data_IF_182059349249
#
_entry.id   IF_182059349249
#
_cell.length_a   1.000
_cell.length_b   1.000
_cell.length_c   1.000
_cell.angle_alpha   90.00
_cell.angle_beta   90.00
_cell.angle_gamma   90.00
#
_symmetry.space_group_name_H-M   'P 1'
#
loop_
_entity.id
_entity.type
_entity.pdbx_description
1 polymer ?
#
# COMPACT_ATOMS: atom_id res chain seq x y z
N UNK A 1 -34.12 10.05 1.17
CA UNK A 1 -34.43 9.35 -0.36
C UNK A 1 -32.99 9.46 -0.97
N UNK A 2 -33.07 8.14 -1.73
CA UNK A 2 -32.03 8.18 -2.75
C UNK A 2 -32.39 8.61 -4.15
N UNK A 3 -31.89 9.30 -4.76
CA UNK A 3 -31.83 9.38 -6.14
C UNK A 3 -30.67 8.87 -7.02
N UNK A 4 -31.13 8.52 -8.43
CA UNK A 4 -30.25 8.23 -9.35
C UNK A 4 -30.20 8.71 -10.58
N UNK A 5 -28.84 9.11 -11.33
CA UNK A 5 -28.62 10.02 -12.56
C UNK A 5 -27.20 9.19 -13.28
N UNK A 6 -27.89 9.23 -14.95
CA UNK A 6 -27.19 8.43 -15.32
C UNK A 6 -27.39 8.40 -16.83
N UNK A 7 -27.10 8.28 -17.79
CA UNK A 7 -25.33 7.81 -18.24
C UNK A 7 -24.80 9.37 -18.98
N UNK A 8 -23.88 9.46 -19.58
CA UNK A 8 -22.96 8.70 -20.74
C UNK A 8 -21.68 9.46 -20.64
N UNK A 9 -20.25 8.82 -20.89
CA UNK A 9 -19.46 9.45 -21.56
C UNK A 9 -18.56 8.62 -22.96
N UNK A 10 -18.72 9.47 -23.83
CA UNK A 10 -18.26 8.83 -25.15
C UNK A 10 -16.89 8.84 -25.22
N UNK A 11 -16.05 8.16 -24.82
CA UNK A 11 -14.74 7.77 -25.43
C UNK A 11 -14.83 7.38 -26.63
N UNK A 12 -13.42 7.50 -27.74
CA UNK A 12 -13.09 7.62 -29.05
C UNK A 12 -11.98 6.19 -29.19
N UNK A 13 -12.34 6.05 -29.72
CA UNK A 13 -10.85 5.23 -30.94
C UNK A 13 -9.91 3.83 -30.17
N UNK A 14 -10.00 2.73 -30.24
CA UNK A 14 -9.41 1.98 -30.57
C UNK A 14 -7.83 1.63 -29.72
N UNK A 15 -7.96 0.51 -29.23
CA UNK A 15 -6.54 -0.19 -28.80
C UNK A 15 -6.76 -1.83 -29.57
N UNK A 16 -5.98 -2.01 -30.59
CA UNK A 16 -6.06 -3.56 -30.85
C UNK A 16 -5.87 -5.16 -29.93
N UNK A 17 -6.05 -5.13 -28.85
CA UNK A 17 -5.77 -6.70 -28.55
C UNK A 17 -6.82 -7.80 -28.02
N UNK A 18 -6.61 -8.61 -29.15
CA UNK A 18 -7.58 -9.82 -29.23
C UNK A 18 -7.35 -10.65 -28.20
N UNK A 19 -8.66 -10.80 -27.46
CA UNK A 19 -8.04 -11.73 -26.07
C UNK A 19 -8.46 -13.12 -26.71
N UNK A 20 -7.61 -14.33 -26.56
CA UNK A 20 -7.59 -15.90 -27.13
C UNK A 20 -9.12 -16.28 -26.59
N UNK A 21 -9.26 -16.83 -27.82
CA UNK A 21 -11.02 -17.23 -27.78
C UNK A 21 -10.94 -18.70 -26.78
N UNK A 22 -11.86 -18.77 -26.10
CA UNK A 22 -11.50 -19.84 -24.87
C UNK A 22 -11.97 -20.78 -26.00
N UNK A 23 -11.72 -22.15 -25.59
CA UNK A 23 -12.23 -23.61 -26.65
C UNK A 23 -13.48 -23.87 -25.71
N UNK A 24 -14.43 -24.00 -26.62
CA UNK A 24 -15.65 -24.80 -26.77
C UNK A 24 -15.76 -25.90 -25.99
N UNK A 25 -15.56 -26.24 -24.85
CA UNK A 25 -15.63 -27.50 -23.71
C UNK A 25 -17.07 -28.34 -24.37
N UNK A 26 -16.62 -29.04 -25.01
CA UNK A 26 -18.37 -30.06 -25.43
C UNK A 26 -18.14 -30.98 -23.99
N UNK A 27 -19.24 -30.79 -23.37
CA UNK A 27 -19.63 -31.69 -22.29
C UNK A 27 -19.89 -33.51 -22.95
N UNK A 28 -18.88 -34.25 -22.22
CA UNK A 28 -18.45 -35.61 -22.38
C UNK A 28 -19.70 -36.18 -21.05
N UNK A 29 -20.42 -36.74 -21.40
CA UNK A 29 -21.44 -37.74 -20.61
C UNK A 29 -20.70 -38.05 -19.77
N UNK A 30 -21.03 -38.35 -18.02
CA UNK A 30 -20.07 -39.01 -17.23
C UNK A 30 -20.10 -40.60 -17.31
N UNK A 31 -18.90 -41.18 -17.31
CA UNK A 31 -18.74 -42.49 -17.37
C UNK A 31 -18.76 -43.20 -16.17
N UNK A 32 -19.91 -43.48 -15.52
CA UNK A 32 -20.01 -44.40 -14.07
C UNK A 32 -19.53 -45.57 -14.36
N UNK A 33 -18.33 -45.08 -13.64
CA UNK A 33 -17.34 -46.09 -12.85
C UNK A 33 -17.61 -46.60 -11.54
N UNK A 34 -17.52 -47.50 -11.05
CA UNK A 34 -17.83 -48.33 -9.84
C UNK A 34 -16.59 -47.76 -8.79
N UNK A 35 -17.43 -46.86 -7.75
CA UNK A 35 -16.21 -46.07 -7.10
C UNK A 35 -15.95 -47.00 -5.77
N UNK A 36 -14.65 -47.31 -6.06
CA UNK A 36 -13.89 -48.13 -4.60
C UNK A 36 -13.65 -46.93 -3.79
N UNK A 37 -13.99 -47.55 -2.39
CA UNK A 37 -13.85 -46.74 -1.73
C UNK A 37 -12.79 -46.66 -0.72
N UNK A 38 -11.70 -45.53 -1.50
CA UNK A 38 -10.37 -45.31 -0.71
C UNK A 38 -10.67 -44.53 0.82
N UNK A 39 -9.30 -45.21 1.59
CA UNK A 39 -9.72 -44.08 2.83
C UNK A 39 -9.49 -42.90 2.82
N UNK A 40 -10.38 -42.23 3.27
CA UNK A 40 -10.66 -40.60 3.76
C UNK A 40 -9.23 -40.59 4.18
N UNK A 41 -8.95 -39.38 2.91
CA UNK A 41 -7.59 -38.54 2.98
C UNK A 41 -8.07 -37.83 4.71
N UNK A 42 -6.37 -37.63 4.96
CA UNK A 42 -6.24 -36.63 6.28
C UNK A 42 -6.46 -35.10 6.16
N UNK A 43 -7.22 -35.00 6.57
CA UNK A 43 -7.59 -33.38 6.59
C UNK A 43 -6.66 -32.76 6.92
N UNK A 44 -5.90 -31.95 6.06
CA UNK A 44 -4.91 -31.27 6.46
C UNK A 44 -5.39 -29.90 6.53
N UNK A 45 -5.26 -28.77 7.69
CA UNK A 45 -5.96 -28.06 8.10
C UNK A 45 -6.01 -26.51 7.01
N UNK A 46 -6.70 -26.57 6.35
CA UNK A 46 -6.68 -25.43 5.52
C UNK A 46 -5.84 -23.93 6.04
N UNK A 47 -5.00 -24.19 5.83
CA UNK A 47 -4.26 -22.46 6.12
C UNK A 47 -5.11 -21.47 5.71
N UNK A 48 -5.71 -20.77 7.03
CA UNK A 48 -6.67 -19.68 6.67
C UNK A 48 -5.98 -18.35 6.73
N UNK A 49 -5.82 -18.52 4.84
CA UNK A 49 -5.31 -17.19 4.54
C UNK A 49 -6.07 -16.04 5.15
N UNK A 50 -5.79 -15.30 6.05
CA UNK A 50 -6.03 -13.91 6.48
C UNK A 50 -5.86 -13.15 5.39
N UNK A 51 -6.64 -12.42 4.73
CA UNK A 51 -6.76 -10.88 3.51
C UNK A 51 -6.54 -9.59 4.68
N UNK A 52 -5.61 -9.97 5.67
CA UNK A 52 -5.28 -8.79 6.91
C UNK A 52 -4.15 -7.89 5.68
N UNK A 53 -4.08 -6.32 5.32
CA UNK A 53 -3.25 -5.41 4.92
C UNK A 53 -2.01 -5.57 5.79
N UNK A 54 -0.76 -4.83 5.38
CA UNK A 54 0.49 -5.04 5.62
C UNK A 54 0.60 -4.14 6.67
N UNK A 55 0.64 -4.38 8.10
CA UNK A 55 1.16 -3.59 9.06
C UNK A 55 1.99 -2.95 8.77
N UNK A 56 2.09 -0.91 8.94
CA UNK A 56 3.04 -0.31 8.49
C UNK A 56 4.40 -0.77 9.68
N UNK A 57 5.78 0.00 8.95
CA UNK A 57 6.87 -0.14 9.84
C UNK A 57 6.48 0.52 11.39
N UNK A 58 7.21 -0.22 12.72
CA UNK A 58 6.72 0.37 13.50
C UNK A 58 5.78 0.13 14.53
N UNK A 59 5.01 -0.55 13.74
CA UNK A 59 3.23 -1.24 13.92
C UNK A 59 1.94 -0.02 13.85
N UNK A 60 2.73 0.76 13.69
CA UNK A 60 1.42 2.47 13.49
C UNK A 60 1.73 2.99 12.94
N UNK A 61 1.45 3.57 11.26
CA UNK A 61 1.54 4.80 10.79
C UNK A 61 1.36 5.98 11.75
N UNK A 62 2.60 6.93 11.05
CA UNK A 62 2.88 8.02 11.54
C UNK A 62 1.94 9.05 11.06
N UNK A 63 1.07 9.72 10.80
CA UNK A 63 0.69 10.64 9.74
C UNK A 63 0.90 11.92 10.85
N UNK A 64 1.37 13.03 10.35
CA UNK A 64 2.16 14.71 10.81
C UNK A 64 0.87 15.50 10.66
N UNK A 65 -0.10 15.68 10.01
CA UNK A 65 -1.27 16.61 9.84
C UNK A 65 -1.38 17.13 11.16
N UNK A 66 -1.93 18.37 11.14
CA UNK A 66 -2.42 19.05 12.78
C UNK A 66 -3.76 18.84 12.68
N UNK A 67 -4.35 18.17 13.94
CA UNK A 67 -5.98 18.24 14.09
C UNK A 67 -6.82 19.45 13.44
N UNK A 68 -7.73 19.29 12.81
CA UNK A 68 -8.54 20.37 12.86
C UNK A 68 -8.95 21.17 13.59
N UNK A 69 -9.32 20.99 15.24
CA UNK A 69 -9.49 21.31 15.80
C UNK A 69 -7.96 22.71 16.35
N UNK A 70 -6.95 22.20 16.18
CA UNK A 70 -5.73 22.65 16.49
C UNK A 70 -4.79 23.38 15.15
N UNK A 71 -5.71 23.30 14.21
CA UNK A 71 -5.19 24.00 13.30
C UNK A 71 -4.86 25.61 13.53
N UNK A 72 -5.83 26.48 13.88
CA UNK A 72 -5.56 28.03 13.72
C UNK A 72 -4.46 28.27 15.07
N UNK A 73 -4.67 27.82 15.94
CA UNK A 73 -3.53 27.77 17.39
C UNK A 73 -2.38 27.58 16.78
N UNK A 74 -1.91 26.48 15.85
CA UNK A 74 -0.43 26.17 14.85
C UNK A 74 -0.48 27.12 13.76
N UNK A 75 -1.23 27.59 13.41
CA UNK A 75 -0.62 28.74 12.27
C UNK A 75 -0.34 29.74 13.07
N UNK A 76 -1.38 30.50 14.18
CA UNK A 76 -1.52 31.44 15.12
C UNK A 76 0.02 31.64 15.79
N UNK A 77 0.81 29.74 16.40
CA UNK A 77 2.26 29.75 16.74
C UNK A 77 2.85 29.84 16.06
N UNK A 78 2.65 29.48 14.50
CA UNK A 78 4.21 29.64 13.22
C UNK A 78 4.32 30.82 12.70
N UNK A 79 3.31 31.87 13.36
CA UNK A 79 3.18 33.00 12.51
C UNK A 79 4.75 34.34 13.10
N UNK A 80 4.79 33.73 14.56
CA UNK A 80 5.61 34.16 15.37
C UNK A 80 6.55 33.25 15.40
N UNK A 81 7.21 32.59 14.78
CA UNK A 81 8.42 31.73 14.68
C UNK A 81 9.61 32.15 13.34
N UNK A 82 10.69 32.06 13.68
CA UNK A 82 11.88 31.97 11.93
C UNK A 82 11.29 30.99 11.27
N UNK A 83 11.08 31.59 9.94
CA UNK A 83 10.38 30.87 9.07
C UNK A 83 11.78 30.25 7.68
N UNK A 84 11.60 29.14 7.53
CA UNK A 84 12.68 28.58 6.34
C UNK A 84 12.30 28.75 5.40
N UNK A 85 12.59 29.27 4.23
CA UNK A 85 12.17 29.23 2.76
C UNK A 85 12.44 27.85 2.17
N UNK A 86 11.19 27.08 2.29
CA UNK A 86 11.55 25.38 1.60
C UNK A 86 11.84 25.81 0.25
N UNK A 87 12.46 24.59 -0.77
CA UNK A 87 12.43 24.57 -1.59
C UNK A 87 11.51 23.05 -2.65
N UNK A 88 11.14 23.47 -3.59
CA UNK A 88 10.25 22.13 -4.20
C UNK A 88 10.56 20.95 -3.95
N UNK A 89 11.90 20.63 -3.56
CA UNK A 89 12.27 19.30 -3.14
C UNK A 89 11.83 19.30 -1.60
N UNK A 90 12.05 20.28 -0.67
CA UNK A 90 11.63 19.92 0.37
C UNK A 90 10.07 19.88 0.88
N UNK A 91 9.62 20.84 -0.36
CA UNK A 91 8.31 20.77 -0.13
C UNK A 91 7.56 19.09 -0.14
N UNK A 92 8.12 18.20 -1.29
CA UNK A 92 7.99 16.85 -1.41
C UNK A 92 8.19 16.46 -0.39
N UNK A 93 9.03 16.58 0.38
CA UNK A 93 9.84 15.75 1.39
C UNK A 93 8.45 15.64 2.66
N UNK A 94 8.08 17.71 2.75
CA UNK A 94 7.13 17.57 3.43
C UNK A 94 5.77 16.40 3.81
N UNK A 95 5.69 16.35 2.09
CA UNK A 95 4.07 15.89 1.89
C UNK A 95 4.54 14.31 2.09
N UNK A 96 5.50 13.76 1.77
CA UNK A 96 6.29 12.70 1.82
C UNK A 96 6.25 11.88 3.86
N UNK A 97 6.73 12.95 4.58
CA UNK A 97 6.31 12.95 6.09
C UNK A 97 5.13 13.08 6.57
N UNK A 98 4.28 14.11 6.17
CA UNK A 98 3.07 14.31 6.78
C UNK A 98 1.99 13.26 6.69
N UNK A 99 1.88 12.31 5.00
CA UNK A 99 1.32 11.39 4.88
C UNK A 99 1.71 10.13 5.49
N UNK A 100 3.19 9.88 5.90
CA UNK A 100 3.49 8.93 6.79
C UNK A 100 4.15 8.04 6.37
N UNK A 101 4.37 8.03 5.08
CA UNK A 101 5.08 6.93 4.27
C UNK A 101 6.39 7.04 4.25
N UNK A 102 7.32 7.42 5.69
CA UNK A 102 8.58 7.91 6.10
C UNK A 102 8.17 7.03 7.54
N UNK A 103 7.49 6.42 7.65
CA UNK A 103 7.11 5.95 9.20
C UNK A 103 8.07 4.88 9.64
N UNK A 104 8.94 4.85 10.88
CA UNK A 104 8.32 5.61 11.95
C UNK A 104 8.52 7.04 11.90
N UNK A 105 9.52 7.82 11.48
CA UNK A 105 9.90 9.17 11.42
C UNK A 105 8.81 10.27 11.93
N UNK A 106 9.28 11.13 12.18
CA UNK A 106 8.18 12.11 12.96
C UNK A 106 7.98 13.60 12.89
N UNK A 107 8.87 13.66 11.62
CA UNK A 107 9.81 15.02 11.12
C UNK A 107 11.02 14.51 10.32
N UNK A 108 11.84 15.79 9.50
CA UNK A 108 12.99 15.56 8.90
C UNK A 108 13.93 14.80 10.06
N UNK A 109 15.05 14.07 9.54
CA UNK A 109 16.09 13.07 10.21
C UNK A 109 16.80 14.40 11.52
N UNK A 110 17.14 13.99 12.13
CA UNK A 110 18.37 14.60 12.99
C UNK A 110 19.49 13.50 13.06
N UNK A 111 20.96 14.30 13.02
CA UNK A 111 22.13 13.68 13.28
C UNK A 111 22.23 12.70 13.27
N UNK A 112 21.64 12.22 14.40
CA UNK A 112 21.96 10.33 15.43
C UNK A 112 20.30 9.46 14.66
N UNK A 113 19.60 10.07 13.90
CA UNK A 113 18.91 9.31 13.35
C UNK A 113 19.54 8.70 11.98
N UNK A 114 19.79 10.16 11.11
CA UNK A 114 20.52 9.95 9.51
C UNK A 114 21.68 8.71 9.88
N UNK A 115 22.92 9.33 10.79
CA UNK A 115 24.08 8.34 11.06
C UNK A 115 23.66 7.18 11.04
N UNK A 116 22.58 6.66 11.73
CA UNK A 116 22.26 5.17 12.23
C UNK A 116 21.87 4.91 10.68
N UNK A 117 20.70 5.07 10.26
CA UNK A 117 20.16 4.93 9.16
C UNK A 117 21.32 4.91 7.77
N UNK A 118 21.82 6.01 7.67
CA UNK A 118 23.29 5.79 6.71
C UNK A 118 24.19 4.70 6.62
N UNK A 119 24.72 4.61 7.81
CA UNK A 119 25.32 2.83 8.55
C UNK A 119 24.59 1.90 8.06
N UNK A 120 23.15 1.34 8.85
CA UNK A 120 22.75 0.31 8.67
C UNK A 120 22.35 0.23 7.15
N UNK A 121 21.94 1.06 6.03
CA UNK A 121 22.08 0.81 4.74
C UNK A 121 23.83 0.78 4.06
N UNK A 122 24.67 1.19 4.78
CA UNK A 122 26.09 1.15 4.30
C UNK A 122 26.62 -0.35 4.59
N UNK A 123 26.10 -0.96 5.73
CA UNK A 123 26.46 -2.43 6.19
C UNK A 123 25.58 -3.67 5.68
N UNK A 124 24.11 -3.54 5.04
CA UNK A 124 23.92 -4.45 4.59
C UNK A 124 23.92 -4.49 2.97
N UNK A 125 24.55 -3.24 2.56
CA UNK A 125 25.77 -3.79 1.12
C UNK A 125 26.58 -4.93 1.29
N UNK A 126 26.99 -4.80 2.13
CA UNK A 126 28.00 -5.62 1.85
C UNK A 126 27.75 -7.34 2.11
N UNK A 127 26.91 -7.83 3.05
CA UNK A 127 26.30 -9.07 2.78
C UNK A 127 25.73 -9.88 1.49
N UNK A 128 25.32 -8.71 0.77
CA UNK A 128 25.08 -9.46 -0.68
C UNK A 128 26.21 -10.45 -1.48
N UNK A 129 26.52 -11.03 -1.12
CA UNK A 129 27.75 -12.05 -2.01
C UNK A 129 28.11 -13.08 -1.34
N UNK A 130 27.21 -14.47 -0.98
CA UNK A 130 27.29 -15.37 -1.45
C UNK A 130 26.32 -16.57 -1.88
#
# INVERSE_FOLDING_TARGET
>A
MAAMASLNLKTSTQLPHSFPKLPKTHFAPPLNLPRRRLPAPRTRSATRISASLIDPDGGKLVQLFVKESDKESKLQQASHLPKIKLSKIDLQWVHVLSEGWASPLKGFMRESEFLKHFILIRSGSKTGRL
#
